data_IF_983250378379
#
_entry.id   IF_983250378379
#
_cell.length_a   1.000
_cell.length_b   1.000
_cell.length_c   1.000
_cell.angle_alpha   90.00
_cell.angle_beta   90.00
_cell.angle_gamma   90.00
#
_symmetry.space_group_name_H-M   'P 1'
#
loop_
_entity.id
_entity.type
_entity.pdbx_description
1 polymer ?
#
# COMPACT_ATOMS: atom_id res chain seq x y z
N UNK A 1 -41.18 -13.26 38.84
CA UNK A 1 -40.95 -13.23 37.14
C UNK A 1 -40.18 -12.43 36.61
N UNK A 2 -38.83 -11.86 36.38
CA UNK A 2 -38.35 -11.10 36.12
C UNK A 2 -38.18 -11.64 34.48
N UNK A 3 -38.33 -10.08 33.66
CA UNK A 3 -38.32 -10.38 32.20
C UNK A 3 -36.31 -10.61 31.96
N UNK A 4 -36.09 -11.98 31.15
CA UNK A 4 -34.99 -11.68 30.85
C UNK A 4 -34.88 -10.78 29.84
N UNK A 5 -33.85 -9.96 29.27
CA UNK A 5 -33.22 -9.16 28.28
C UNK A 5 -32.45 -10.12 27.39
N UNK A 6 -33.28 -10.09 26.50
CA UNK A 6 -32.42 -10.69 25.28
C UNK A 6 -31.60 -9.69 24.55
N UNK A 7 -30.03 -10.07 24.34
CA UNK A 7 -29.30 -9.00 24.09
C UNK A 7 -29.45 -9.03 22.39
N UNK A 8 -29.71 -7.48 21.71
CA UNK A 8 -29.79 -7.18 20.58
C UNK A 8 -29.17 -7.53 19.75
N UNK A 9 -28.92 -7.96 18.21
CA UNK A 9 -27.79 -8.72 17.62
C UNK A 9 -27.40 -7.40 17.17
N UNK A 10 -26.31 -6.63 17.49
CA UNK A 10 -25.43 -6.06 17.16
C UNK A 10 -25.11 -6.03 15.20
N UNK A 11 -25.33 -5.10 14.84
CA UNK A 11 -24.73 -4.93 13.18
C UNK A 11 -23.52 -5.46 13.21
N UNK A 12 -22.97 -6.61 12.87
CA UNK A 12 -21.81 -6.82 12.63
C UNK A 12 -21.47 -5.95 11.30
N UNK A 13 -20.90 -5.37 11.44
CA UNK A 13 -20.17 -4.01 10.02
C UNK A 13 -19.35 -4.85 9.45
N UNK A 14 -19.40 -5.78 8.75
CA UNK A 14 -18.39 -6.85 8.48
C UNK A 14 -17.32 -5.95 7.99
N UNK A 15 -15.99 -6.03 8.26
CA UNK A 15 -14.66 -5.39 7.96
C UNK A 15 -14.31 -5.03 6.35
N UNK A 16 -14.54 -4.17 6.03
CA UNK A 16 -14.13 -3.52 4.08
C UNK A 16 -13.14 -5.03 3.91
N UNK A 17 -12.00 -5.08 4.76
CA UNK A 17 -10.76 -6.19 4.95
C UNK A 17 -10.44 -7.71 5.36
N UNK A 18 -10.62 -7.72 4.78
CA UNK A 18 -10.73 -9.81 5.37
C UNK A 18 -9.52 -9.72 6.24
N UNK A 19 -9.90 -10.17 7.55
CA UNK A 19 -8.83 -10.31 8.63
C UNK A 19 -7.49 -11.03 8.31
N UNK A 20 -7.56 -11.84 7.26
CA UNK A 20 -6.35 -12.43 7.05
C UNK A 20 -5.31 -11.88 5.80
N UNK A 21 -5.37 -10.71 5.51
CA UNK A 21 -4.45 -9.76 5.47
C UNK A 21 -3.72 -8.83 6.02
N UNK A 22 -4.33 -9.12 7.63
CA UNK A 22 -4.11 -8.02 8.83
C UNK A 22 -3.82 -8.98 9.44
N UNK A 23 -2.14 -8.32 10.12
CA UNK A 23 -1.15 -8.57 11.36
C UNK A 23 -1.22 -7.52 12.07
N UNK A 24 -1.99 -8.31 13.69
CA UNK A 24 -1.64 -7.11 14.53
C UNK A 24 -0.26 -7.38 15.25
N UNK A 25 0.61 -6.56 14.92
CA UNK A 25 2.06 -6.41 15.44
C UNK A 25 2.57 -5.99 17.17
N UNK A 26 1.42 -4.89 17.06
CA UNK A 26 1.48 -4.65 18.94
C UNK A 26 -0.22 -4.26 18.81
N UNK A 27 -1.03 -4.83 19.82
CA UNK A 27 -2.61 -4.35 19.95
C UNK A 27 -2.97 -3.03 20.70
N UNK A 28 -1.72 -2.32 20.82
CA UNK A 28 -1.81 -1.17 22.29
C UNK A 28 -2.14 -1.54 23.50
N UNK A 29 -1.97 -0.55 24.45
CA UNK A 29 -2.22 -1.06 25.79
C UNK A 29 -2.87 0.31 26.45
N UNK A 30 -3.68 -0.13 27.05
CA UNK A 30 -4.37 1.36 27.85
C UNK A 30 -5.38 1.51 27.31
N UNK A 31 -6.96 2.03 27.86
CA UNK A 31 -7.53 2.96 27.51
C UNK A 31 -7.32 4.49 26.93
N UNK A 32 -7.81 4.94 26.34
CA UNK A 32 -7.44 6.41 25.87
C UNK A 32 -8.47 6.93 27.55
N UNK A 33 -7.95 8.39 28.03
CA UNK A 33 -8.00 8.93 29.03
C UNK A 33 -9.63 9.10 28.98
N UNK A 34 -10.53 9.26 29.70
CA UNK A 34 -11.59 9.27 29.56
C UNK A 34 -12.25 11.25 29.24
N UNK A 35 -13.17 11.12 27.87
CA UNK A 35 -13.30 12.75 27.00
C UNK A 35 -11.77 12.92 26.59
N UNK A 36 -10.64 11.82 26.29
CA UNK A 36 -10.08 12.54 25.00
C UNK A 36 -10.70 12.28 23.65
N UNK A 37 -10.46 13.06 22.65
CA UNK A 37 -10.18 13.15 21.28
C UNK A 37 -9.85 11.58 20.58
N UNK A 38 -10.45 11.03 20.27
CA UNK A 38 -9.49 9.97 19.38
C UNK A 38 -8.51 10.20 18.56
N UNK A 39 -7.35 9.23 19.21
CA UNK A 39 -5.96 9.49 17.86
C UNK A 39 -6.65 9.35 16.96
N UNK A 40 -5.37 9.96 15.80
CA UNK A 40 -5.60 9.85 14.44
C UNK A 40 -4.73 8.48 14.28
N UNK A 41 -5.35 7.52 12.78
CA UNK A 41 -5.11 6.65 12.34
C UNK A 41 -3.87 6.99 11.36
N UNK A 42 -2.85 6.75 11.15
CA UNK A 42 -1.76 6.69 10.43
C UNK A 42 -1.33 5.47 9.48
N UNK A 43 -1.48 5.54 8.60
CA UNK A 43 -1.16 4.57 7.14
C UNK A 43 0.74 4.92 6.89
N UNK A 44 1.46 4.49 7.26
CA UNK A 44 2.94 4.82 7.22
C UNK A 44 3.11 3.41 5.36
N UNK A 45 3.01 4.55 4.60
CA UNK A 45 2.89 3.71 3.41
C UNK A 45 4.40 3.51 2.62
N UNK A 46 4.94 2.58 2.52
CA UNK A 46 5.93 1.93 1.70
C UNK A 46 5.97 1.36 0.45
N UNK A 47 5.53 -0.01 0.38
CA UNK A 47 5.97 -0.64 -1.09
C UNK A 47 4.27 -0.25 -1.60
N UNK A 48 2.92 -0.09 -1.48
CA UNK A 48 2.36 -0.13 -2.33
C UNK A 48 1.54 1.90 -2.28
N UNK A 49 2.81 2.35 -3.27
CA UNK A 49 2.74 3.98 -3.03
C UNK A 49 1.13 4.07 -4.11
N UNK A 50 0.29 4.29 -3.72
CA UNK A 50 -1.05 4.16 -4.27
C UNK A 50 -2.36 4.20 -3.36
N UNK A 51 -3.56 5.36 -3.50
CA UNK A 51 -4.43 5.53 -2.94
C UNK A 51 -5.50 4.52 -3.48
N UNK A 52 -5.82 4.26 -4.15
CA UNK A 52 -6.88 2.79 -4.92
C UNK A 52 -6.17 2.24 -4.94
N UNK A 53 -7.09 0.65 -4.72
CA UNK A 53 -6.79 -0.17 -4.95
C UNK A 53 -5.77 -0.78 -3.33
N UNK A 54 -5.69 -0.62 -2.64
CA UNK A 54 -4.62 -0.57 -1.16
C UNK A 54 -5.57 -1.19 -0.06
N UNK A 55 -5.17 -2.50 0.48
CA UNK A 55 -5.81 -3.10 1.34
C UNK A 55 -5.46 -2.55 2.71
N UNK A 56 -4.07 -1.61 2.72
CA UNK A 56 -3.34 -1.25 3.83
C UNK A 56 -4.36 -0.11 4.58
N UNK A 57 -4.73 0.75 2.92
CA UNK A 57 -5.31 2.34 3.09
C UNK A 57 -6.59 2.24 3.69
N UNK A 58 -7.48 1.02 2.79
CA UNK A 58 -8.86 1.03 3.19
C UNK A 58 -8.68 0.17 4.58
N UNK A 59 -7.85 -0.56 5.38
CA UNK A 59 -7.77 -0.96 6.93
C UNK A 59 -7.67 0.26 7.36
N UNK A 60 -6.61 1.36 7.36
CA UNK A 60 -6.29 1.92 8.39
C UNK A 60 -8.09 3.24 8.19
N UNK A 61 -8.66 3.63 6.81
CA UNK A 61 -9.55 4.00 7.34
C UNK A 61 -10.85 3.38 7.92
N UNK A 62 -10.96 2.21 7.29
CA UNK A 62 -11.70 1.26 8.57
C UNK A 62 -12.22 1.17 10.30
N UNK A 63 -10.27 1.38 10.60
CA UNK A 63 -10.07 2.18 11.86
C UNK A 63 -9.91 2.88 12.65
N UNK A 64 -10.12 4.10 11.55
CA UNK A 64 -10.40 5.57 11.61
C UNK A 64 -11.67 5.63 11.53
N UNK A 65 -12.90 5.23 11.08
CA UNK A 65 -14.15 5.43 11.02
C UNK A 65 -14.86 4.50 12.27
N UNK A 66 -14.35 3.49 12.86
CA UNK A 66 -14.66 2.47 13.74
C UNK A 66 -14.28 3.36 15.27
N UNK A 67 -13.10 4.17 14.76
CA UNK A 67 -12.76 5.31 16.22
C UNK A 67 -13.33 6.61 15.93
N UNK A 68 -14.40 6.82 15.04
CA UNK A 68 -14.45 8.25 14.39
C UNK A 68 -13.06 9.12 14.68
N UNK A 69 -11.84 8.74 14.47
CA UNK A 69 -10.79 9.29 13.90
C UNK A 69 -10.29 9.61 13.15
N UNK A 70 -9.54 11.40 12.69
CA UNK A 70 -9.24 11.05 11.19
C UNK A 70 -7.77 10.19 10.72
N UNK A 71 -7.96 10.35 9.91
CA UNK A 71 -6.87 9.40 8.80
C UNK A 71 -5.69 10.14 8.64
N UNK A 72 -4.63 10.02 8.47
CA UNK A 72 -3.25 10.51 7.57
C UNK A 72 -2.42 9.00 7.00
N UNK A 73 -1.45 9.46 5.77
CA UNK A 73 -1.06 8.93 5.06
C UNK A 73 0.41 9.51 5.61
N UNK A 74 1.48 8.73 5.79
CA UNK A 74 2.93 8.90 6.12
C UNK A 74 4.09 8.18 5.10
N UNK A 75 4.50 8.81 4.18
CA UNK A 75 5.51 8.20 3.45
C UNK A 75 7.27 8.56 4.63
N UNK A 76 7.81 7.74 4.96
CA UNK A 76 8.85 8.04 4.91
C UNK A 76 10.39 7.56 4.02
N UNK A 77 11.09 8.49 3.51
CA UNK A 77 12.20 8.16 2.28
C UNK A 77 13.26 7.59 3.27
N UNK A 78 13.76 6.21 3.18
CA UNK A 78 14.96 5.70 3.42
C UNK A 78 16.30 7.05 3.13
N UNK A 79 17.19 7.62 4.37
CA UNK A 79 18.46 8.40 3.70
C UNK A 79 18.86 7.42 3.23
N UNK A 80 20.29 8.43 2.79
CA UNK A 80 21.54 7.51 1.54
C UNK A 80 22.26 6.94 2.87
N UNK A 81 22.66 5.86 2.43
CA UNK A 81 22.76 5.48 1.04
C UNK A 81 21.05 5.16 0.03
N UNK A 82 20.27 5.48 0.90
CA UNK A 82 18.57 4.84 0.03
C UNK A 82 18.68 3.20 -0.02
N UNK A 83 17.13 2.94 -0.36
CA UNK A 83 16.49 1.38 0.26
C UNK A 83 17.82 0.66 -1.04
N UNK A 84 18.39 0.01 -0.30
CA UNK A 84 19.41 -1.20 -1.21
C UNK A 84 20.05 -0.35 -2.31
N UNK A 85 20.35 0.97 -2.06
CA UNK A 85 21.15 1.70 -3.07
C UNK A 85 20.51 2.21 -4.26
N UNK A 86 19.13 2.45 -3.81
CA UNK A 86 18.44 3.22 -5.20
C UNK A 86 19.63 4.17 -6.25
N UNK A 87 19.57 3.97 -7.05
CA UNK A 87 20.14 5.14 -8.15
C UNK A 87 19.53 6.22 -8.77
N UNK A 88 19.39 7.48 -9.00
CA UNK A 88 18.58 8.60 -9.78
C UNK A 88 17.72 7.94 -10.71
N UNK A 89 17.94 6.97 -11.30
CA UNK A 89 16.20 6.56 -12.16
C UNK A 89 15.24 5.79 -11.32
N UNK A 90 15.73 4.86 -10.20
CA UNK A 90 14.77 4.68 -9.32
C UNK A 90 14.00 5.80 -8.37
N UNK A 91 14.97 7.24 -7.65
CA UNK A 91 14.18 7.65 -6.56
C UNK A 91 13.73 8.31 -7.48
N UNK A 92 14.41 8.75 -8.69
CA UNK A 92 13.09 10.07 -9.98
C UNK A 92 12.10 9.43 -10.05
N UNK A 93 11.68 8.28 -10.74
CA UNK A 93 10.35 7.37 -10.96
C UNK A 93 9.76 7.67 -9.35
N UNK A 94 9.97 6.82 -8.30
CA UNK A 94 9.66 7.17 -7.24
C UNK A 94 8.68 8.41 -6.32
N UNK A 95 9.49 9.15 -6.85
CA UNK A 95 9.68 10.83 -6.20
C UNK A 95 8.66 11.42 -6.72
N UNK A 96 8.81 11.51 -8.54
CA UNK A 96 7.41 11.74 -9.41
C UNK A 96 5.74 10.76 -9.27
N UNK A 97 6.56 9.70 -8.57
CA UNK A 97 4.96 9.12 -8.03
C UNK A 97 4.40 9.78 -7.76
N UNK A 98 5.21 10.03 -6.02
CA UNK A 98 4.66 10.42 -4.65
C UNK A 98 4.12 11.78 -4.88
N UNK A 99 4.16 12.76 -5.74
CA UNK A 99 4.45 13.68 -6.43
C UNK A 99 2.64 13.58 -7.02
N UNK A 100 2.42 12.93 -7.67
CA UNK A 100 1.10 12.40 -8.19
C UNK A 100 0.38 11.81 -7.08
N UNK A 101 0.39 11.27 -6.17
CA UNK A 101 -0.04 10.92 -4.79
C UNK A 101 -0.35 11.77 -3.94
N UNK A 102 0.50 12.62 -3.70
CA UNK A 102 -0.16 13.91 -2.95
C UNK A 102 -0.61 14.58 -3.43
N UNK A 103 -0.61 15.11 -4.73
CA UNK A 103 -2.15 15.79 -5.20
C UNK A 103 -3.02 15.09 -4.98
N UNK A 104 -3.16 13.73 -5.68
CA UNK A 104 -4.71 13.16 -5.82
C UNK A 104 -5.03 12.86 -3.77
N UNK A 105 -3.97 12.87 -3.21
CA UNK A 105 -4.21 12.59 -1.73
C UNK A 105 -4.85 14.21 -1.12
N UNK A 106 -4.63 15.18 -1.03
CA UNK A 106 -5.09 16.47 -1.47
C UNK A 106 -6.51 16.84 -1.73
N UNK A 107 -6.40 16.03 -3.18
CA UNK A 107 -8.03 16.14 -3.28
C UNK A 107 -9.48 15.48 -2.63
N UNK A 108 -8.76 14.13 -2.28
CA UNK A 108 -9.47 13.64 -1.48
C UNK A 108 -9.52 14.08 -0.01
N UNK A 109 -8.54 15.25 0.49
CA UNK A 109 -8.67 15.67 1.72
C UNK A 109 -7.78 14.58 2.66
N UNK A 110 -7.09 14.15 2.06
CA UNK A 110 -6.50 13.12 3.18
C UNK A 110 -4.89 13.44 3.24
N UNK A 111 -4.57 13.88 4.48
CA UNK A 111 -3.08 14.46 4.88
C UNK A 111 -1.76 13.37 4.52
N UNK A 112 -0.58 13.87 3.91
CA UNK A 112 0.12 12.94 3.67
C UNK A 112 1.86 13.71 4.23
N UNK A 113 2.14 13.38 4.71
CA UNK A 113 3.40 13.45 5.43
C UNK A 113 4.62 13.07 4.85
N UNK A 114 5.14 13.68 4.53
CA UNK A 114 6.74 13.21 3.85
C UNK A 114 7.99 12.91 5.05
N UNK A 115 8.35 12.16 5.06
CA UNK A 115 9.53 11.98 6.34
C UNK A 115 10.59 11.28 5.78
N UNK A 116 11.56 12.09 5.38
CA UNK A 116 13.00 11.97 4.48
C UNK A 116 14.27 12.01 5.60
N UNK A 117 14.33 12.02 7.12
CA UNK A 117 15.31 11.50 7.89
C UNK A 117 15.40 10.01 8.16
N UNK A 118 14.46 9.62 7.44
CA UNK A 118 14.49 7.84 7.84
C UNK A 118 12.80 7.69 8.35
N UNK A 119 12.87 5.83 8.56
CA UNK A 119 11.48 5.21 9.13
C UNK A 119 11.44 5.99 10.84
N UNK A 120 12.68 5.84 11.58
CA UNK A 120 12.72 6.64 12.75
C UNK A 120 11.99 8.08 13.05
N UNK A 121 11.59 8.48 12.17
CA UNK A 121 10.92 9.65 12.35
C UNK A 121 9.49 9.34 12.09
N UNK A 122 8.97 7.74 12.11
CA UNK A 122 7.49 7.64 12.12
C UNK A 122 6.95 7.20 13.71
N UNK A 123 7.68 7.21 14.77
CA UNK A 123 6.99 7.09 16.01
C UNK A 123 7.34 8.18 16.54
N UNK A 124 8.53 9.32 16.34
CA UNK A 124 7.86 10.90 16.37
C UNK A 124 6.88 11.20 16.05
N UNK A 125 6.23 11.17 14.67
CA UNK A 125 5.05 11.28 14.13
C UNK A 125 3.77 10.75 14.84
N UNK A 126 4.23 9.65 15.17
CA UNK A 126 2.94 9.33 15.70
C UNK A 126 2.62 10.12 16.89
N UNK A 127 3.97 10.13 17.41
CA UNK A 127 3.59 11.01 19.26
C UNK A 127 3.69 12.58 19.24
N UNK A 128 3.32 13.15 18.41
CA UNK A 128 3.49 14.64 17.73
C UNK A 128 1.76 14.65 17.80
N UNK A 129 1.31 13.48 16.92
CA UNK A 129 -0.43 13.65 16.41
C UNK A 129 -0.90 12.94 17.70
N UNK A 130 -0.71 12.25 18.82
CA UNK A 130 -1.44 11.44 19.28
C UNK A 130 -1.99 10.32 18.77
N UNK A 131 -1.30 9.55 17.65
CA UNK A 131 -1.93 8.91 17.21
C UNK A 131 -2.49 7.62 17.59
N UNK A 132 -3.42 6.97 17.58
CA UNK A 132 -3.89 5.51 18.04
C UNK A 132 -3.51 4.62 17.37
N UNK A 133 -3.56 4.54 16.44
CA UNK A 133 -2.76 3.40 15.42
C UNK A 133 -1.99 3.70 14.20
N UNK A 134 -0.67 2.57 14.06
CA UNK A 134 -0.23 2.70 12.80
C UNK A 134 -0.40 1.45 12.32
N UNK A 135 -0.69 1.53 10.72
CA UNK A 135 -0.98 0.60 9.88
C UNK A 135 0.29 0.77 8.47
N UNK A 136 0.99 -0.47 8.78
CA UNK A 136 2.01 -0.70 7.88
C UNK A 136 1.54 -1.82 6.34
N UNK A 137 1.93 -1.05 5.20
CA UNK A 137 1.93 -2.37 3.89
C UNK A 137 3.34 -3.28 4.45
N UNK A 138 3.12 -4.56 3.45
CA UNK A 138 4.02 -5.44 3.75
C UNK A 138 5.15 -5.88 2.47
N UNK A 139 6.07 -5.91 2.93
CA UNK A 139 7.56 -6.13 2.23
C UNK A 139 8.14 -7.18 2.69
N UNK A 140 8.88 -8.59 2.25
CA UNK A 140 9.49 -9.44 2.69
C UNK A 140 10.94 -8.89 2.76
N UNK A 141 11.08 -7.78 2.21
CA UNK A 141 12.95 -7.44 2.09
C UNK A 141 13.60 -6.88 3.82
N UNK A 142 14.80 -8.00 4.18
CA UNK A 142 14.84 -7.48 4.93
C UNK A 142 15.46 -6.20 5.34
N UNK A 143 15.75 -5.43 4.82
CA UNK A 143 16.16 -3.80 5.29
C UNK A 143 14.42 -2.95 5.71
N UNK A 144 13.23 -3.33 5.25
CA UNK A 144 12.06 -2.90 5.07
C UNK A 144 11.10 -3.70 6.71
N UNK A 145 11.95 -4.91 6.87
CA UNK A 145 11.12 -6.04 7.80
C UNK A 145 11.84 -5.46 9.40
N UNK A 146 13.57 -4.65 9.32
CA UNK A 146 14.11 -4.45 10.07
C UNK A 146 13.82 -2.64 10.69
N UNK A 147 13.70 -1.77 9.77
CA UNK A 147 13.07 -1.00 9.55
C UNK A 147 11.33 -0.66 10.58
N UNK A 148 10.65 -1.75 10.02
CA UNK A 148 8.99 -1.99 10.79
C UNK A 148 9.43 -2.45 12.13
N UNK A 149 10.73 -3.80 12.98
CA UNK A 149 10.42 -3.83 13.68
C UNK A 149 11.23 -3.10 14.99
N UNK A 150 11.96 -2.19 14.44
CA UNK A 150 12.92 -0.97 14.81
C UNK A 150 11.42 0.28 15.25
N UNK A 151 10.85 0.95 14.13
CA UNK A 151 9.37 1.55 14.74
C UNK A 151 8.41 1.09 15.81
N UNK A 152 8.01 -0.17 15.65
CA UNK A 152 7.44 -1.20 16.68
C UNK A 152 8.14 -0.62 17.74
N UNK A 153 9.28 -1.43 17.92
CA UNK A 153 10.02 -1.30 18.91
C UNK A 153 10.00 -0.35 19.66
N UNK A 154 10.14 1.08 19.62
CA UNK A 154 10.54 2.38 19.62
C UNK A 154 8.90 2.58 19.99
N UNK A 155 7.76 2.62 18.89
CA UNK A 155 6.34 2.74 19.64
C UNK A 155 6.05 2.26 21.09
N UNK A 156 6.62 0.96 21.18
CA UNK A 156 6.33 -0.54 22.05
C UNK A 156 6.70 0.36 23.59
N UNK A 157 8.13 1.24 23.76
CA UNK A 157 8.75 1.38 24.45
C UNK A 157 7.95 3.49 24.88
N UNK A 158 7.92 3.82 23.83
CA UNK A 158 7.91 5.38 24.27
C UNK A 158 6.00 5.77 23.84
N UNK A 159 5.16 5.21 23.26
CA UNK A 159 3.95 5.04 23.42
C UNK A 159 3.31 3.62 23.18
N UNK A 160 3.84 2.97 24.03
CA UNK A 160 2.44 1.70 24.57
C UNK A 160 0.96 1.52 24.34
N UNK A 161 0.74 2.63 24.21
CA UNK A 161 -0.73 2.72 23.75
C UNK A 161 -1.18 3.02 22.33
N UNK A 162 -0.45 3.04 21.58
CA UNK A 162 -0.25 3.09 19.72
C UNK A 162 -0.61 1.55 19.50
N UNK A 163 -1.53 1.01 18.83
CA UNK A 163 -1.44 -0.38 17.97
C UNK A 163 -0.87 -0.28 16.98
N UNK A 164 -0.03 -1.00 16.21
CA UNK A 164 0.15 -1.34 15.23
C UNK A 164 -0.01 -2.39 14.05
N UNK A 165 -0.44 -2.39 13.54
CA UNK A 165 -1.26 -3.40 11.76
C UNK A 165 -0.09 -3.02 11.05
N UNK A 166 0.00 -4.35 10.14
CA UNK A 166 0.50 -4.64 8.95
C UNK A 166 -0.24 -5.70 8.15
N UNK A 167 -0.44 -4.91 7.22
CA UNK A 167 -0.98 -5.18 5.93
C UNK A 167 -0.43 -5.83 4.47
N UNK A 168 -1.46 -7.04 4.01
CA UNK A 168 -0.37 -7.52 2.81
C UNK A 168 -1.68 -6.70 1.62
N UNK A 169 -0.71 -6.03 1.24
CA UNK A 169 -1.37 -5.04 0.40
C UNK A 169 -1.05 -5.15 -1.12
N UNK A 170 -0.30 -5.77 -1.18
CA UNK A 170 0.95 -6.24 -2.59
C UNK A 170 0.46 -7.49 -3.21
N UNK A 171 0.15 -8.59 -2.18
CA UNK A 171 -0.43 -9.54 -2.80
C UNK A 171 -1.67 -10.27 -2.79
N UNK A 172 -2.51 -11.07 -3.83
CA UNK A 172 -4.05 -11.04 -3.92
C UNK A 172 -4.06 -11.82 -2.66
N UNK A 173 -3.57 -13.22 -2.50
CA UNK A 173 -3.38 -14.19 -1.32
C UNK A 173 -2.78 -13.77 -0.58
N UNK A 174 -2.49 -13.00 1.22
CA UNK A 174 -1.93 -12.79 1.89
C UNK A 174 -0.50 -13.28 2.25
N UNK A 175 0.36 -13.19 1.83
CA UNK A 175 1.57 -13.93 1.79
C UNK A 175 1.85 -15.22 2.96
N UNK A 176 1.49 -14.70 4.53
CA UNK A 176 1.34 -15.69 5.06
C UNK A 176 -0.16 -16.73 5.60
N UNK A 177 -0.97 -16.64 4.91
CA UNK A 177 -2.16 -17.13 4.56
C UNK A 177 -1.51 -17.97 3.30
N UNK A 178 -1.14 -18.08 2.31
CA UNK A 178 -0.43 -18.35 1.11
C UNK A 178 0.02 -19.88 1.27
N UNK A 179 0.90 -19.73 2.12
CA UNK A 179 1.51 -21.16 2.65
C UNK A 179 2.12 -21.00 3.69
N UNK A 180 2.28 -21.73 4.66
CA UNK A 180 2.85 -21.86 6.56
C UNK A 180 4.33 -22.05 6.31
N UNK A 181 4.86 -22.21 4.82
CA UNK A 181 5.81 -22.59 4.61
C UNK A 181 6.94 -22.20 3.21
N UNK A 182 8.33 -22.09 2.57
CA UNK A 182 8.73 -21.94 1.47
C UNK A 182 8.28 -23.12 1.02
N UNK A 183 7.66 -22.67 -0.54
CA UNK A 183 7.60 -23.70 -1.30
C UNK A 183 8.79 -23.87 -2.41
N UNK A 184 8.51 -25.77 -2.69
CA UNK A 184 9.60 -25.75 -3.78
C UNK A 184 9.85 -25.15 -4.99
N UNK A 185 8.60 -24.83 -5.53
CA UNK A 185 8.16 -24.78 -7.25
C UNK A 185 6.92 -24.18 -7.39
N UNK A 186 6.35 -23.13 -8.29
CA UNK A 186 5.11 -22.91 -8.53
C UNK A 186 4.48 -23.83 -8.84
N UNK A 187 4.32 -25.12 -9.10
CA UNK A 187 3.64 -26.16 -8.90
C UNK A 187 3.04 -26.55 -7.69
N UNK A 188 3.64 -26.38 -7.29
CA UNK A 188 2.73 -26.66 -5.41
C UNK A 188 2.45 -25.52 -4.92
N UNK A 189 3.25 -24.40 -4.86
CA UNK A 189 2.23 -22.95 -4.79
C UNK A 189 0.91 -22.49 -5.66
N UNK A 190 1.02 -22.96 -6.42
CA UNK A 190 -0.43 -22.59 -6.91
C UNK A 190 -1.78 -23.60 -7.40
N UNK A 191 -0.90 -25.02 -7.04
CA UNK A 191 -2.08 -25.78 -6.05
C UNK A 191 -2.90 -25.31 -4.80
N UNK A 192 -2.00 -24.92 -4.04
CA UNK A 192 -2.79 -24.03 -2.58
C UNK A 192 -3.02 -22.48 -3.09
N UNK A 193 -2.97 -21.58 -3.78
CA UNK A 193 -3.08 -20.53 -4.70
C UNK A 193 -4.43 -20.82 -5.44
N UNK A 194 -5.13 -21.55 -5.97
CA UNK A 194 -5.99 -22.29 -6.50
C UNK A 194 -7.43 -22.46 -5.90
N UNK A 195 -6.76 -22.80 -4.93
CA UNK A 195 -8.28 -23.11 -3.31
C UNK A 195 -8.76 -22.11 -2.92
N UNK A 196 -8.05 -20.82 -3.02
CA UNK A 196 -8.15 -19.81 -2.38
C UNK A 196 -8.43 -19.09 -2.95
N UNK A 197 -7.98 -18.37 -4.06
CA UNK A 197 -8.09 -17.25 -5.35
C UNK A 197 -9.60 -16.60 -5.41
N UNK A 198 -10.26 -17.66 -5.47
CA UNK A 198 -12.00 -17.51 -5.59
C UNK A 198 -12.47 -16.08 -3.99
N UNK A 199 -11.61 -16.35 -2.96
CA UNK A 199 -11.96 -16.22 -1.74
C UNK A 199 -11.49 -14.61 -1.69
N UNK A 200 -10.12 -14.46 -1.92
CA UNK A 200 -8.86 -13.31 -2.26
C UNK A 200 -9.22 -12.46 -3.41
N UNK A 201 -9.35 -12.83 -4.65
CA UNK A 201 -9.48 -12.09 -6.04
C UNK A 201 -10.66 -11.48 -5.97
N UNK A 202 -11.14 -10.71 -5.27
CA UNK A 202 -12.21 -9.89 -4.50
C UNK A 202 -12.30 -8.57 -5.40
N UNK A 203 -13.55 -7.62 -5.78
CA UNK A 203 -13.35 -6.19 -5.74
C UNK A 203 -12.91 -5.90 -4.82
N UNK A 204 -12.17 -4.77 -5.12
CA UNK A 204 -11.72 -3.68 -3.79
C UNK A 204 -12.99 -2.72 -3.36
N UNK A 205 -13.28 -2.57 -1.82
CA UNK A 205 -14.30 -1.38 -1.48
C UNK A 205 -13.60 -0.47 -1.85
N UNK A 206 -14.80 0.75 -2.26
CA UNK A 206 -14.38 2.43 -1.85
C UNK A 206 -13.74 2.59 -1.02
N UNK A 207 -13.41 3.61 -0.89
CA UNK A 207 -12.71 4.02 0.84
C UNK A 207 -13.73 4.89 1.02
N UNK A 208 -14.24 4.96 2.34
CA UNK A 208 -15.34 5.44 3.13
C UNK A 208 -15.11 6.85 3.62
N UNK A 209 -16.06 7.39 3.97
CA UNK A 209 -15.83 8.94 4.89
C UNK A 209 -14.87 8.59 6.14
N UNK A 210 -13.81 9.40 6.09
CA UNK A 210 -13.32 9.87 6.90
C UNK A 210 -13.59 11.51 7.69
N UNK A 211 -13.92 11.02 8.99
CA UNK A 211 -13.23 12.50 9.35
C UNK A 211 -12.60 13.36 9.42
N UNK A 212 -12.90 14.26 9.15
CA UNK A 212 -11.84 15.72 8.44
C UNK A 212 -10.76 15.95 9.81
N UNK A 213 -9.79 15.77 8.85
CA UNK A 213 -8.32 16.27 9.86
C UNK A 213 -8.63 17.31 10.47
N UNK A 214 -7.89 17.45 11.95
CA UNK A 214 -8.16 18.61 12.78
C UNK A 214 -6.56 18.35 13.24
N UNK A 215 -5.63 17.94 12.77
CA UNK A 215 -4.30 17.77 13.40
C UNK A 215 -3.69 18.45 12.75
N UNK A 216 -1.96 18.60 13.29
CA UNK A 216 -0.83 19.24 12.56
C UNK A 216 -0.64 18.61 11.30
N UNK A 217 -0.90 19.67 10.53
CA UNK A 217 -0.86 19.97 9.10
C UNK A 217 0.51 19.51 8.29
N UNK A 218 0.76 18.66 7.43
CA UNK A 218 1.90 18.07 6.88
C UNK A 218 2.40 19.62 5.75
N UNK A 219 3.82 19.68 6.09
CA UNK A 219 4.43 20.78 5.70
C UNK A 219 4.31 20.85 3.88
N UNK A 220 4.18 21.51 3.44
CA UNK A 220 4.49 21.83 2.30
C UNK A 220 6.04 21.13 1.66
N UNK A 221 6.10 21.03 0.62
CA UNK A 221 6.51 20.20 0.03
C UNK A 221 7.26 20.91 -1.41
N UNK A 222 8.47 21.15 -1.56
CA UNK A 222 8.87 21.46 -2.99
C UNK A 222 9.46 20.32 -3.52
N UNK A 223 8.82 20.20 -4.38
CA UNK A 223 8.62 18.76 -4.91
C UNK A 223 10.12 18.80 -5.91
N UNK A 224 10.04 19.86 -6.40
CA UNK A 224 11.52 20.29 -7.48
C UNK A 224 12.29 19.91 -7.01
N UNK A 225 12.68 21.06 -5.83
CA UNK A 225 14.11 20.98 -5.11
C UNK A 225 14.42 19.67 -4.55
N UNK A 226 13.22 19.25 -3.48
CA UNK A 226 13.52 17.63 -3.11
C UNK A 226 14.37 16.86 -3.83
N UNK A 227 13.53 16.00 -5.61
CA UNK A 227 13.76 15.81 -6.52
C UNK A 227 15.35 15.71 -6.55
N UNK A 228 15.84 16.96 -6.90
CA UNK A 228 16.91 17.47 -7.37
C UNK A 228 17.37 16.75 -6.48
N UNK A 229 17.37 17.39 -5.33
CA UNK A 229 18.71 17.08 -4.12
C UNK A 229 18.68 15.67 -3.35
N UNK A 230 17.48 14.72 -3.71
CA UNK A 230 17.45 13.46 -3.83
C UNK A 230 18.53 12.71 -4.50
N UNK A 231 18.09 13.18 -6.21
CA UNK A 231 18.72 12.61 -7.42
C UNK A 231 20.11 12.73 -7.27
N UNK A 232 20.48 13.81 -7.31
CA UNK A 232 22.07 14.60 -6.90
C UNK A 232 23.09 13.60 -6.19
N UNK A 233 22.25 13.34 -4.72
CA UNK A 233 23.28 12.36 -3.82
C UNK A 233 23.34 11.03 -4.00
N UNK A 234 22.54 10.52 -5.62
CA UNK A 234 22.58 9.03 -5.73
C UNK A 234 23.68 8.96 -6.70
N UNK A 235 23.81 7.73 -6.76
CA UNK A 235 24.58 7.44 -8.52
C UNK A 235 23.60 7.83 -9.49
N UNK A 236 24.42 8.26 -10.75
CA UNK A 236 23.34 9.06 -12.01
C UNK A 236 23.11 7.83 -12.78
N UNK A 237 22.90 7.30 -12.79
CA UNK A 237 21.93 5.96 -14.00
C UNK A 237 20.73 6.78 -13.89
N UNK A 238 20.52 7.76 -15.72
CA UNK A 238 19.62 8.40 -16.06
C UNK A 238 18.54 7.69 -15.73
N UNK A 239 17.44 8.44 -15.53
CA UNK A 239 16.07 8.45 -16.09
C UNK A 239 15.53 7.74 -16.76
N UNK A 240 14.36 7.03 -16.77
CA UNK A 240 13.48 6.34 -17.79
C UNK A 240 12.62 7.44 -18.73
N UNK A 241 12.08 7.60 -19.60
CA UNK A 241 11.50 8.16 -20.42
C UNK A 241 10.48 7.33 -21.46
N UNK A 242 10.53 6.27 -21.46
CA UNK A 242 9.67 5.73 -22.26
C UNK A 242 8.32 5.16 -21.43
N UNK A 243 8.39 5.41 -19.90
CA UNK A 243 6.85 5.62 -19.24
C UNK A 243 7.00 6.61 -18.16
N UNK A 244 5.50 7.31 -17.76
CA UNK A 244 5.44 8.05 -16.86
C UNK A 244 5.12 7.29 -15.54
N UNK A 245 5.79 7.78 -14.49
CA UNK A 245 5.17 7.02 -12.81
C UNK A 245 3.84 7.50 -12.40
N UNK A 246 3.68 6.78 -11.49
CA UNK A 246 2.19 7.06 -10.66
C UNK A 246 1.35 6.28 -11.29
N UNK A 247 -0.16 6.41 -10.02
CA UNK A 247 -1.20 5.38 -10.44
C UNK A 247 -1.99 5.73 -11.88
N UNK A 248 -2.37 6.87 -12.55
CA UNK A 248 -3.35 7.01 -13.32
C UNK A 248 -2.29 6.56 -15.15
N UNK A 249 -0.70 6.99 -14.74
CA UNK A 249 0.12 6.00 -15.94
C UNK A 249 0.03 4.64 -15.63
N UNK A 250 0.49 4.24 -14.72
CA UNK A 250 -0.21 3.06 -14.46
C UNK A 250 -1.76 1.95 -15.07
N UNK A 251 -2.33 2.83 -15.08
CA UNK A 251 -3.68 2.44 -14.96
C UNK A 251 -3.65 2.55 -16.98
N UNK A 252 -3.32 3.46 -17.55
CA UNK A 252 -3.16 3.78 -19.14
C UNK A 252 -1.99 2.64 -19.50
N UNK A 253 -0.81 2.27 -18.72
CA UNK A 253 -0.26 0.90 -18.99
C UNK A 253 -1.27 -0.67 -19.35
N UNK A 254 -2.09 -0.40 -18.57
CA UNK A 254 -3.00 -1.43 -18.01
C UNK A 254 -4.27 -1.95 -18.90
N UNK A 255 -4.80 -0.80 -19.27
CA UNK A 255 -6.47 -0.63 -19.46
C UNK A 255 -6.37 0.49 -20.47
N UNK A 256 -5.27 1.24 -20.89
CA UNK A 256 -5.54 2.57 -22.40
C UNK A 256 -6.00 1.98 -23.35
N UNK A 257 -6.14 2.93 -23.94
CA UNK A 257 -7.56 2.96 -25.42
C UNK A 257 -6.79 2.39 -26.54
N UNK A 258 -5.17 3.55 -26.39
CA UNK A 258 -4.37 3.36 -27.36
C UNK A 258 -3.27 2.47 -27.26
N UNK A 259 -2.92 2.38 -26.38
CA UNK A 259 -1.42 0.88 -26.23
C UNK A 259 -1.80 0.06 -25.10
N UNK A 260 -2.95 0.26 -24.21
CA UNK A 260 -3.11 -0.55 -22.83
C UNK A 260 -3.00 -2.40 -23.20
N UNK A 261 -2.27 -2.81 -22.04
CA UNK A 261 -2.22 -3.91 -22.52
C UNK A 261 -3.01 -5.13 -22.59
N UNK A 262 -3.84 -5.13 -21.77
CA UNK A 262 -5.09 -6.22 -22.11
C UNK A 262 -6.34 -5.45 -22.96
N UNK A 263 -6.36 -4.47 -23.66
CA UNK A 263 -6.93 -3.70 -24.77
C UNK A 263 -6.46 -4.26 -25.58
N UNK A 264 -4.95 -3.96 -26.16
CA UNK A 264 -4.49 -4.32 -27.48
C UNK A 264 -3.21 -5.48 -27.81
N UNK A 265 -2.66 -5.68 -26.64
CA UNK A 265 -1.47 -6.38 -26.31
C UNK A 265 -1.15 -8.10 -26.07
N UNK A 266 -2.70 -8.23 -25.33
CA UNK A 266 -2.93 -9.41 -24.61
C UNK A 266 -2.75 -10.34 -25.43
N UNK A 267 -3.83 -10.16 -26.69
CA UNK A 267 -3.56 -11.35 -27.53
C UNK A 267 -2.46 -12.19 -27.79
N UNK A 268 -1.45 -11.17 -28.20
CA UNK A 268 0.32 -12.33 -28.68
C UNK A 268 1.01 -12.44 -27.24
N UNK A 269 0.57 -12.12 -26.15
CA UNK A 269 0.75 -12.35 -25.20
C UNK A 269 1.54 -13.85 -24.93
N UNK A 270 1.01 -15.13 -24.85
CA UNK A 270 1.19 -16.33 -24.83
C UNK A 270 2.07 -16.86 -26.16
N UNK A 271 2.18 -16.18 -26.91
CA UNK A 271 3.52 -16.95 -28.19
C UNK A 271 4.55 -15.86 -27.97
N UNK A 272 4.11 -14.73 -27.73
CA UNK A 272 5.39 -13.56 -27.80
C UNK A 272 5.85 -13.41 -26.93
N UNK A 273 5.61 -13.53 -25.45
CA UNK A 273 6.39 -13.27 -24.60
C UNK A 273 7.92 -13.43 -24.05
N UNK A 274 8.20 -14.76 -24.64
CA UNK A 274 9.79 -15.33 -24.89
C UNK A 274 10.66 -14.97 -25.93
N UNK A 275 10.12 -13.66 -26.71
CA UNK A 275 10.79 -13.38 -27.61
C UNK A 275 11.31 -11.69 -27.07
N UNK A 276 12.47 -11.63 -27.00
CA UNK A 276 13.17 -9.86 -26.96
C UNK A 276 13.45 -9.58 -27.79
N UNK A 277 12.74 -9.67 -29.03
CA UNK A 277 12.61 -9.09 -30.46
C UNK A 277 11.28 -7.97 -30.38
N UNK A 278 10.31 -8.77 -29.70
CA UNK A 278 8.98 -7.92 -29.58
C UNK A 278 8.66 -7.60 -28.53
N UNK A 279 9.63 -6.57 -27.65
CA UNK A 279 8.91 -5.87 -26.43
C UNK A 279 7.61 -5.47 -26.03
N UNK A 280 6.96 -4.71 -26.93
CA UNK A 280 6.25 -4.87 -26.92
C UNK A 280 4.67 -6.06 -26.68
N UNK A 281 5.52 -7.16 -26.97
CA UNK A 281 4.15 -8.36 -26.45
C UNK A 281 4.16 -8.26 -24.43
N UNK A 282 5.43 -7.91 -24.04
CA UNK A 282 4.75 -7.44 -22.43
C UNK A 282 4.73 -6.67 -21.94
N UNK A 283 3.98 -6.71 -20.82
CA UNK A 283 2.73 -5.92 -20.49
C UNK A 283 3.51 -4.17 -20.36
N UNK A 284 4.64 -4.47 -20.06
CA UNK A 284 5.17 -3.60 -19.56
C UNK A 284 5.24 -2.78 -17.74
N UNK A 285 4.26 -3.84 -17.25
CA UNK A 285 3.62 -3.44 -15.55
C UNK A 285 4.75 -3.24 -14.44
N UNK A 286 5.96 -4.02 -14.59
CA UNK A 286 6.44 -4.00 -13.64
C UNK A 286 7.66 -3.01 -12.90
N UNK A 287 7.63 -1.33 -13.37
CA UNK A 287 7.91 -0.47 -12.62
C UNK A 287 6.90 -0.48 -11.59
N UNK A 288 5.13 -0.12 -12.55
CA UNK A 288 4.50 -0.07 -11.23
C UNK A 288 4.26 -1.09 -10.40
N UNK A 289 4.18 -2.32 -10.79
CA UNK A 289 3.77 -3.27 -9.58
C UNK A 289 4.88 -3.19 -8.44
N UNK A 290 6.38 -2.45 -8.97
CA UNK A 290 7.38 -2.74 -8.38
C UNK A 290 7.26 -1.57 -6.91
N UNK A 291 6.86 -0.23 -7.94
CA UNK A 291 6.56 0.73 -6.47
C UNK A 291 5.31 0.76 -5.70
N UNK A 292 4.42 0.13 -6.80
CA UNK A 292 2.82 -0.61 -6.02
C UNK A 292 1.78 1.04 -6.70
N UNK A 293 2.49 1.59 -8.05
CA UNK A 293 1.47 2.08 -8.42
C UNK A 293 -0.12 2.11 -8.96
N UNK A 294 0.58 0.59 -9.39
CA UNK A 294 -0.90 0.17 -9.68
C UNK A 294 -1.01 -1.41 -8.47
N UNK A 295 -2.12 -1.96 -8.74
CA UNK A 295 -2.73 -3.33 -7.51
C UNK A 295 -2.48 -4.42 -8.44
N UNK A 296 -1.54 -5.62 -8.32
CA UNK A 296 -1.63 -6.87 -8.70
C UNK A 296 -2.55 -7.72 -8.61
N UNK A 297 -3.44 -7.06 -7.83
CA UNK A 297 -4.81 -7.68 -7.29
C UNK A 297 -6.13 -7.15 -8.31
N UNK A 298 -5.67 -5.73 -8.82
CA UNK A 298 -6.41 -5.15 -10.13
C UNK A 298 -6.26 -5.37 -11.14
N UNK A 299 -4.85 -5.67 -11.79
CA UNK A 299 -4.59 -6.41 -12.84
C UNK A 299 -5.49 -7.84 -13.24
N UNK A 300 -5.45 -8.60 -12.28
CA UNK A 300 -6.23 -9.93 -12.10
C UNK A 300 -7.21 -10.02 -12.17
N UNK A 301 -8.02 -8.73 -11.83
CA UNK A 301 -9.36 -8.81 -11.70
C UNK A 301 -9.48 -8.83 -13.10
N UNK A 302 -8.93 -7.35 -14.06
CA UNK A 302 -9.15 -6.55 -15.30
C UNK A 302 -9.04 -7.55 -16.53
N UNK A 303 -7.94 -8.73 -15.93
CA UNK A 303 -7.33 -10.08 -16.87
C UNK A 303 -9.00 -10.56 -16.78
N UNK A 304 -9.62 -11.52 -15.53
CA UNK A 304 -10.54 -11.99 -15.59
C UNK A 304 -11.48 -11.98 -16.35
N UNK A 305 -11.99 -10.38 -16.15
CA UNK A 305 -12.79 -9.95 -17.49
C UNK A 305 -12.63 -9.86 -18.83
N UNK A 306 -11.60 -10.10 -19.06
CA UNK A 306 -11.17 -10.62 -20.56
C UNK A 306 -10.30 -11.36 -20.92
N UNK A 307 -10.87 -12.62 -20.18
CA UNK A 307 -10.56 -13.79 -20.18
C UNK A 307 -10.45 -14.55 -21.94
N UNK A 308 -11.89 -13.83 -22.21
CA UNK A 308 -12.09 -14.09 -24.21
C UNK A 308 -11.48 -13.96 -24.99
N UNK A 309 -10.62 -12.84 -24.54
CA UNK A 309 -9.63 -12.34 -25.47
C UNK A 309 -8.61 -12.94 -25.04
N UNK A 310 -7.83 -13.67 -24.64
CA UNK A 310 -6.59 -14.48 -24.52
C UNK A 310 -6.56 -16.19 -23.57
N UNK A 311 -7.23 -16.98 -24.17
CA UNK A 311 -8.07 -18.21 -22.85
C UNK A 311 -6.88 -18.67 -22.52
N UNK A 312 -5.67 -19.06 -22.97
CA UNK A 312 -4.43 -19.30 -22.30
C UNK A 312 -3.40 -17.90 -21.22
N UNK A 313 -4.16 -17.23 -21.34
CA UNK A 313 -3.83 -16.40 -20.49
C UNK A 313 -4.51 -15.64 -19.29
#
# INVERSE_FOLDING_TARGET
MAPSASPSPGLAVTAPVHQARVRVLHPGQGLPPAGAKPGPVVYWMLRDQRLADNWALLHAASLAAASAAPLAVAFSLFPKPFLLSARRRQLGFLLRGLRRLAADAATRRIPFFLLTGGPMEIPALMQRLGASALVADFSPLRPVREALDAVVGALCRDAASVAVHQVDAHNVVPVWTASGKLEYSAKTFRSKMNKVLDEYLVEFPELGEVVPWDREQPKDIDWDTLIDTVCSQAEDVPEIDWCEPGEAAAMEALLGTKDGFLTKRIKSYDSDRNYPTKPMALSGLSPYLHFGHISAQRCALEAKKRRHLSPKC
#
